data_IF_365665205598
#
_entry.id   IF_365665205598
#
_cell.length_a   1.000
_cell.length_b   1.000
_cell.length_c   1.000
_cell.angle_alpha   90.00
_cell.angle_beta   90.00
_cell.angle_gamma   90.00
#
_symmetry.space_group_name_H-M   'P 1'
#
loop_
_entity.id
_entity.type
_entity.pdbx_description
1 polymer ?
#
# COMPACT_ATOMS: atom_id res chain seq x y z
N UNK A 1 -4.99 -19.51 -6.37
CA UNK A 1 -6.39 -18.85 -4.65
C UNK A 1 -5.41 -18.14 -4.52
N UNK A 2 -4.32 -17.78 -3.49
CA UNK A 2 -3.74 -17.13 -2.39
C UNK A 2 -3.43 -15.91 -3.40
N UNK A 3 -2.92 -16.10 -4.15
CA UNK A 3 -2.10 -14.76 -5.66
C UNK A 3 -3.32 -13.87 -6.00
N UNK A 4 -4.02 -14.78 -6.32
CA UNK A 4 -5.54 -13.73 -6.86
C UNK A 4 -6.08 -12.80 -5.85
N UNK A 5 -5.96 -12.93 -4.31
CA UNK A 5 -6.53 -12.39 -3.43
C UNK A 5 -4.86 -10.81 -3.44
N UNK A 6 -4.20 -11.31 -3.33
CA UNK A 6 -2.97 -10.26 -3.93
C UNK A 6 -3.29 -9.25 -4.73
N UNK A 7 -3.75 -10.04 -5.88
CA UNK A 7 -4.12 -8.82 -6.96
C UNK A 7 -4.99 -8.33 -6.70
N UNK A 8 -6.55 -8.60 -6.09
CA UNK A 8 -7.52 -8.05 -5.54
C UNK A 8 -7.46 -7.04 -4.84
N UNK A 9 -6.43 -7.07 -3.94
CA UNK A 9 -5.93 -6.27 -2.70
C UNK A 9 -5.31 -5.17 -3.75
N UNK A 10 -4.34 -5.35 -4.39
CA UNK A 10 -3.80 -4.22 -5.05
C UNK A 10 -4.92 -2.88 -6.05
N UNK A 11 -6.39 -3.81 -6.28
CA UNK A 11 -7.13 -3.05 -6.74
C UNK A 11 -7.73 -2.35 -6.09
N UNK A 12 -8.20 -3.13 -4.67
CA UNK A 12 -8.61 -2.33 -3.17
C UNK A 12 -8.17 -1.15 -3.14
N UNK A 13 -6.66 -1.11 -3.24
CA UNK A 13 -5.74 -0.19 -2.82
C UNK A 13 -5.52 0.34 -3.73
N UNK A 14 -5.84 0.43 -4.55
CA UNK A 14 -5.85 1.54 -5.81
C UNK A 14 -7.23 2.40 -5.78
N UNK A 15 -8.48 1.85 -5.80
CA UNK A 15 -9.31 2.21 -5.42
C UNK A 15 -9.44 3.30 -4.10
N UNK A 16 -8.81 2.68 -2.46
CA UNK A 16 -8.96 3.56 -1.88
C UNK A 16 -7.98 5.14 -1.93
N UNK A 17 -6.74 4.55 -2.86
CA UNK A 17 -6.03 5.49 -3.39
C UNK A 17 -6.93 7.26 -3.92
N UNK A 18 -7.25 6.73 -4.91
CA UNK A 18 -8.57 7.40 -5.78
C UNK A 18 -9.18 7.89 -4.74
N UNK A 19 -10.25 7.50 -3.76
CA UNK A 19 -11.24 7.67 -2.82
C UNK A 19 -10.20 9.01 -1.60
N UNK A 20 -8.83 8.44 -1.14
CA UNK A 20 -8.63 9.54 -0.31
C UNK A 20 -7.93 10.08 -0.95
N UNK A 21 -7.38 10.96 -2.28
CA UNK A 21 -7.64 11.68 -3.20
C UNK A 21 -9.12 12.64 -3.38
N UNK A 22 -9.89 12.32 -3.52
CA UNK A 22 -11.42 12.77 -3.87
C UNK A 22 -11.97 13.15 -2.76
N UNK A 23 -12.45 12.74 -1.53
CA UNK A 23 -13.76 12.49 -0.73
C UNK A 23 -12.80 13.74 0.45
N UNK A 24 -11.49 13.92 0.81
CA UNK A 24 -10.99 14.80 1.77
C UNK A 24 -10.69 15.94 1.33
N UNK A 25 -10.00 16.31 -0.41
CA UNK A 25 -10.30 17.19 -1.40
C UNK A 25 -11.39 17.94 -1.05
N UNK A 26 -12.70 17.28 -1.93
CA UNK A 26 -13.55 18.08 -1.65
C UNK A 26 -14.22 18.66 -0.16
N UNK A 27 -13.81 17.64 0.64
CA UNK A 27 -14.19 18.17 1.96
C UNK A 27 -13.16 19.51 2.48
N UNK A 28 -12.36 19.66 1.99
CA UNK A 28 -11.69 20.73 2.53
C UNK A 28 -12.37 21.80 1.32
N UNK A 29 -12.76 21.72 0.60
CA UNK A 29 -13.15 22.81 -0.65
C UNK A 29 -14.59 22.92 -0.39
N UNK A 30 -15.25 22.42 0.30
CA UNK A 30 -16.65 22.38 0.76
C UNK A 30 -16.74 23.57 1.92
N UNK A 31 -15.61 23.67 3.04
CA UNK A 31 -15.61 23.15 4.30
C UNK A 31 -16.42 22.37 5.28
N UNK A 32 -16.88 21.02 4.57
CA UNK A 32 -16.72 20.02 4.94
C UNK A 32 -16.19 19.04 5.97
N UNK A 33 -16.28 19.40 7.63
CA UNK A 33 -15.40 18.55 8.11
C UNK A 33 -15.16 17.14 8.55
N UNK A 34 -16.43 16.73 8.42
CA UNK A 34 -16.58 15.31 7.83
C UNK A 34 -16.07 14.76 7.23
N UNK A 35 -16.37 14.99 5.82
CA UNK A 35 -15.59 14.26 4.79
C UNK A 35 -14.10 15.15 4.39
N UNK A 36 -13.35 15.81 5.74
CA UNK A 36 -11.74 16.06 5.32
C UNK A 36 -11.42 15.27 6.16
N UNK A 37 -12.16 14.81 7.38
CA UNK A 37 -11.76 13.85 8.63
C UNK A 37 -11.40 12.34 7.95
N UNK A 38 -12.41 12.41 6.34
CA UNK A 38 -11.37 10.60 5.89
C UNK A 38 -10.48 10.76 5.65
N UNK A 39 -9.82 11.02 5.62
CA UNK A 39 -8.21 10.90 5.35
C UNK A 39 -7.77 10.22 6.07
N UNK A 40 -7.37 10.39 6.87
CA UNK A 40 -7.09 9.53 7.86
C UNK A 40 -7.33 7.90 8.17
N UNK A 41 -8.71 7.85 8.22
CA UNK A 41 -9.20 6.08 8.06
C UNK A 41 -8.72 5.64 6.59
N UNK A 42 -9.34 6.56 5.75
CA UNK A 42 -8.73 6.07 3.87
C UNK A 42 -7.14 5.96 4.14
N UNK A 43 -6.30 6.35 4.88
CA UNK A 43 -4.84 5.74 4.95
C UNK A 43 -4.53 4.51 5.00
N UNK A 44 -5.36 4.50 6.54
CA UNK A 44 -4.95 3.22 7.00
C UNK A 44 -5.48 2.07 6.03
N UNK A 45 -6.87 1.76 5.72
CA UNK A 45 -7.33 0.98 5.02
C UNK A 45 -6.40 0.85 3.43
N UNK A 46 -6.25 1.56 2.74
CA UNK A 46 -4.90 1.62 1.52
C UNK A 46 -3.66 1.17 2.56
N UNK A 47 -3.02 1.29 3.16
CA UNK A 47 -2.08 0.67 3.72
C UNK A 47 -2.24 -0.84 4.34
N UNK A 48 -3.28 -1.48 4.80
CA UNK A 48 -3.73 -2.48 5.09
C UNK A 48 -3.97 -2.61 3.22
N UNK A 49 -4.55 -2.96 2.53
CA UNK A 49 -4.48 -3.43 1.40
C UNK A 49 -3.33 -3.74 0.92
N UNK A 50 -2.64 -2.52 0.73
CA UNK A 50 -1.15 -2.60 0.08
C UNK A 50 0.11 -3.69 0.47
N UNK A 51 -0.39 -3.68 2.44
CA UNK A 51 0.32 -4.71 3.34
C UNK A 51 -0.19 -6.41 2.84
N UNK A 52 -1.54 -6.10 2.39
CA UNK A 52 -2.15 -7.79 1.91
C UNK A 52 -1.36 -8.15 1.01
N UNK A 53 -1.23 -7.39 -0.21
CA UNK A 53 -0.58 -7.77 -1.83
C UNK A 53 0.69 -8.00 -1.65
N UNK A 54 1.33 -7.24 -0.59
CA UNK A 54 2.95 -7.30 -0.24
C UNK A 54 3.48 -8.92 0.29
N UNK A 55 2.49 -9.05 1.48
CA UNK A 55 2.65 -10.39 1.81
C UNK A 55 1.86 -12.12 1.42
N UNK A 56 1.39 -11.25 0.67
CA UNK A 56 0.57 -12.46 -0.57
C UNK A 56 1.99 -13.07 -1.47
N UNK A 57 1.99 -11.41 -2.16
CA UNK A 57 3.35 -11.76 -2.77
C UNK A 57 4.62 -12.88 -2.22
N UNK A 58 5.00 -12.08 -0.96
CA UNK A 58 5.97 -12.98 -0.24
C UNK A 58 5.84 -14.50 0.16
N UNK A 59 4.46 -14.38 0.27
CA UNK A 59 4.40 -15.86 0.42
C UNK A 59 4.46 -16.72 -0.35
N UNK A 60 3.98 -16.42 -1.84
CA UNK A 60 4.39 -17.19 -3.19
C UNK A 60 5.77 -17.12 -3.14
N UNK A 61 7.05 -16.45 -3.30
CA UNK A 61 8.14 -16.60 -3.23
C UNK A 61 8.54 -17.86 -2.25
N UNK A 62 8.37 -17.65 -1.00
CA UNK A 62 8.57 -18.62 -0.16
C UNK A 62 8.69 -19.74 -0.31
N UNK A 63 6.84 -20.39 -0.70
CA UNK A 63 6.35 -21.63 -1.49
C UNK A 63 6.74 -22.48 -2.64
N UNK A 64 7.46 -21.07 -3.48
CA UNK A 64 8.14 -21.39 -4.60
C UNK A 64 6.67 -21.56 -5.66
N UNK A 65 5.92 -20.62 -5.26
CA UNK A 65 4.98 -21.03 -6.46
C UNK A 65 4.64 -20.77 -7.83
N UNK A 66 5.46 -21.65 -8.98
CA UNK A 66 6.10 -21.00 -10.38
C UNK A 66 4.90 -20.77 -10.99
N UNK A 67 3.51 -20.97 -10.39
CA UNK A 67 2.01 -20.36 -11.22
C UNK A 67 2.23 -19.22 -11.71
N UNK A 68 2.47 -18.60 -10.89
CA UNK A 68 2.96 -16.47 -10.63
C UNK A 68 4.07 -16.86 -11.60
N UNK A 69 4.01 -15.93 -12.76
CA UNK A 69 5.30 -15.34 -13.87
C UNK A 69 6.12 -15.04 -13.06
N UNK A 70 6.04 -13.64 -12.37
CA UNK A 70 6.89 -12.73 -11.55
C UNK A 70 7.89 -14.07 -10.62
N UNK A 71 7.46 -14.98 -9.81
CA UNK A 71 8.36 -16.19 -8.95
C UNK A 71 9.26 -16.64 -10.04
N UNK A 72 8.11 -17.20 -11.27
CA UNK A 72 9.30 -18.11 -11.91
C UNK A 72 10.17 -17.83 -12.29
N UNK A 73 10.37 -16.03 -12.93
CA UNK A 73 11.00 -15.39 -13.68
C UNK A 73 12.34 -14.92 -12.53
N UNK A 74 12.25 -14.47 -11.20
CA UNK A 74 12.75 -14.29 -10.40
C UNK A 74 12.99 -15.18 -8.73
N UNK A 75 13.09 -16.36 -8.84
CA UNK A 75 12.91 -17.20 -7.78
C UNK A 75 13.25 -18.83 -8.17
N UNK A 76 14.05 -19.88 -7.23
CA UNK A 76 14.88 -20.76 -8.26
C UNK A 76 14.26 -21.86 -6.52
N UNK A 77 13.45 -23.11 -6.78
CA UNK A 77 13.61 -23.99 -5.57
C UNK A 77 14.79 -23.65 -4.19
N UNK A 78 16.10 -23.88 -5.17
CA UNK A 78 17.41 -23.95 -4.38
C UNK A 78 18.19 -23.08 -4.12
N UNK A 79 17.42 -21.77 -3.60
CA UNK A 79 17.36 -20.75 -3.09
C UNK A 79 17.62 -20.63 -1.62
N UNK A 80 18.07 -20.35 -0.45
CA UNK A 80 18.43 -19.81 0.86
C UNK A 80 16.87 -19.34 1.03
N UNK A 81 15.91 -19.02 2.00
CA UNK A 81 14.99 -18.71 2.77
C UNK A 81 15.04 -16.83 2.58
N UNK A 82 16.11 -16.57 2.96
CA UNK A 82 16.19 -14.93 3.02
C UNK A 82 16.63 -14.52 1.71
N UNK A 83 17.26 -15.35 0.84
CA UNK A 83 17.24 -14.61 -0.25
C UNK A 83 15.71 -15.05 -1.13
N UNK A 84 15.25 -15.61 -0.72
CA UNK A 84 13.80 -15.68 -1.56
C UNK A 84 13.01 -14.68 -1.37
N UNK A 85 12.69 -14.04 0.51
CA UNK A 85 12.25 -13.29 0.98
C UNK A 85 12.68 -12.12 0.13
N UNK A 86 14.29 -11.42 0.16
CA UNK A 86 14.76 -10.49 -1.00
C UNK A 86 14.65 -10.54 -2.41
N UNK A 87 14.00 -11.59 -3.29
CA UNK A 87 13.85 -11.75 -4.41
C UNK A 87 12.40 -11.15 -4.84
N UNK A 88 11.65 -10.85 -3.02
CA UNK A 88 9.92 -10.37 -3.51
C UNK A 88 10.39 -8.85 -4.47
N UNK A 89 11.33 -7.81 -4.25
CA UNK A 89 11.43 -6.93 -4.72
C UNK A 89 12.62 -6.56 -4.99
N UNK A 90 13.58 -7.62 -5.86
CA UNK A 90 14.67 -8.32 -6.47
C UNK A 90 14.41 -7.05 -7.64
N UNK A 91 13.44 -7.53 -8.54
CA UNK A 91 13.00 -6.62 -9.66
C UNK A 91 12.36 -5.76 -9.50
N UNK A 92 12.25 -5.08 -11.38
CA UNK A 92 11.22 -3.99 -11.19
C UNK A 92 9.90 -3.74 -10.58
N UNK A 93 9.24 -4.53 -11.01
CA UNK A 93 7.52 -4.78 -10.31
C UNK A 93 7.41 -4.74 -8.65
N UNK A 94 8.26 -5.50 -8.52
CA UNK A 94 8.36 -5.71 -6.92
C UNK A 94 8.99 -4.62 -6.09
N UNK A 95 9.72 -3.94 -6.48
CA UNK A 95 10.87 -3.00 -6.06
C UNK A 95 9.71 -1.83 -5.82
N UNK A 96 8.65 -1.95 -6.94
CA UNK A 96 7.79 -1.12 -7.22
C UNK A 96 6.97 -1.23 -5.96
N UNK A 97 6.03 -2.13 -5.83
CA UNK A 97 5.16 -2.55 -4.50
C UNK A 97 5.97 -2.57 -3.46
N UNK A 98 7.55 -2.77 -3.42
CA UNK A 98 8.16 -2.39 -1.74
C UNK A 98 8.30 -0.57 -1.63
N UNK A 99 8.55 -0.12 -2.22
CA UNK A 99 8.15 1.60 -2.30
C UNK A 99 7.29 1.70 -1.93
N UNK A 100 5.91 1.61 -2.38
CA UNK A 100 4.46 1.52 -2.33
C UNK A 100 3.94 1.31 -1.26
N UNK A 101 4.87 -0.04 -0.21
CA UNK A 101 4.63 -0.63 1.02
C UNK A 101 5.22 0.48 1.76
N UNK A 102 6.35 0.68 1.47
CA UNK A 102 7.17 1.79 2.32
C UNK A 102 6.72 3.22 2.90
N UNK A 103 5.85 3.87 1.74
CA UNK A 103 5.82 5.50 1.66
C UNK A 103 3.60 4.86 2.14
N UNK A 104 3.14 3.69 2.16
CA UNK A 104 1.85 3.68 2.87
C UNK A 104 2.69 3.24 4.13
N UNK A 105 3.28 3.22 4.75
CA UNK A 105 3.74 3.28 6.16
C UNK A 105 3.79 4.53 7.03
N UNK A 106 4.66 5.07 6.23
CA UNK A 106 5.20 6.50 6.51
C UNK A 106 3.50 7.32 6.26
N UNK A 107 2.89 7.62 5.57
CA UNK A 107 1.83 7.86 5.53
C UNK A 107 0.78 7.34 7.11
N UNK A 108 0.46 6.34 7.32
CA UNK A 108 0.16 5.82 8.74
C UNK A 108 1.03 6.44 9.65
N UNK A 109 2.39 6.39 9.42
CA UNK A 109 2.98 6.90 10.89
C UNK A 109 2.40 8.84 10.99
N UNK A 110 2.63 9.16 9.38
CA UNK A 110 2.21 11.15 10.12
C UNK A 110 0.61 11.01 10.24
N UNK A 111 -0.14 10.18 9.96
CA UNK A 111 -1.39 10.33 10.47
C UNK A 111 -1.69 9.96 11.85
N UNK A 112 -0.29 9.18 12.80
CA UNK A 112 -0.27 9.28 14.39
C UNK A 112 0.25 10.09 14.44
N UNK A 113 1.39 10.51 14.19
CA UNK A 113 2.17 11.50 15.11
C UNK A 113 1.76 12.74 15.20
N UNK A 114 0.92 13.28 14.03
CA UNK A 114 0.72 14.57 13.79
C UNK A 114 -0.42 15.60 14.96
N UNK A 115 -0.50 15.18 16.39
CA UNK A 115 -1.50 15.20 17.02
C UNK A 115 -1.82 16.69 17.24
N UNK A 116 -0.38 17.74 16.49
CA UNK A 116 0.01 18.85 16.90
C UNK A 116 -0.46 19.90 15.54
N UNK A 117 -0.67 19.51 14.41
CA UNK A 117 -0.76 19.93 13.26
C UNK A 117 -2.53 20.28 13.21
N UNK A 118 -2.61 21.64 12.86
CA UNK A 118 -4.04 21.75 12.50
C UNK A 118 -4.56 20.63 11.67
N UNK A 119 -5.92 20.47 11.79
CA UNK A 119 -6.44 19.13 11.14
C UNK A 119 -6.74 19.48 9.59
N UNK A 120 -6.41 20.52 8.97
CA UNK A 120 -6.93 20.80 7.51
C UNK A 120 -5.76 20.67 6.81
N UNK A 121 -4.57 21.33 7.42
CA UNK A 121 -3.14 21.07 7.05
C UNK A 121 -2.45 19.47 6.94
N UNK A 122 -3.16 18.74 8.25
CA UNK A 122 -2.91 17.21 8.23
C UNK A 122 -3.61 16.67 6.83
N UNK A 123 -4.92 16.38 7.03
CA UNK A 123 -5.48 16.16 5.75
C UNK A 123 -4.73 16.58 4.39
N UNK A 124 -4.37 17.50 4.09
CA UNK A 124 -3.93 17.82 2.76
C UNK A 124 -2.61 17.04 2.60
N UNK A 125 -1.60 17.05 3.75
CA UNK A 125 -0.47 16.10 3.85
C UNK A 125 -0.97 14.79 3.38
N UNK A 126 -2.26 14.05 4.52
CA UNK A 126 -2.34 12.72 4.22
C UNK A 126 -3.18 12.46 2.61
N UNK A 127 -3.59 13.31 1.97
CA UNK A 127 -4.00 13.64 0.38
C UNK A 127 -2.96 13.37 -0.51
N UNK A 128 -1.52 14.05 -0.43
CA UNK A 128 -0.46 14.23 -0.87
C UNK A 128 0.09 12.61 -0.91
N UNK A 129 0.60 12.09 0.31
CA UNK A 129 1.17 11.24 0.90
C UNK A 129 0.46 9.64 0.44
N UNK A 130 -0.71 10.19 0.07
CA UNK A 130 -1.93 9.20 -0.32
C UNK A 130 -2.04 8.81 -1.54
N UNK A 131 -1.94 9.69 -2.30
CA UNK A 131 -1.50 9.72 -3.65
C UNK A 131 -0.03 8.46 -4.54
N UNK A 132 -0.63 7.51 -3.70
CA UNK A 132 0.56 6.84 -4.35
C UNK A 132 -0.20 5.43 -5.48
#
# INVERSE_FOLDING_TARGET
MLIEVGHFALVLALIFSVLLLVLPSIGLYQNKFSLAQLAKPLVWVQCFWIAVAFFVLMSAFLTNDFSVKYVADNSNTQLPILYKASAVWGAHEGSLLLWVFVLSLWSVAVSFFSKRIPSDLLNQILIVLGAL
#
